data_IF_727088476751
#
_entry.id   IF_727088476751
#
_cell.length_a   1.000
_cell.length_b   1.000
_cell.length_c   1.000
_cell.angle_alpha   90.00
_cell.angle_beta   90.00
_cell.angle_gamma   90.00
#
_symmetry.space_group_name_H-M   'P 1'
#
loop_
_entity.id
_entity.type
_entity.pdbx_description
1 polymer ?
#
# COMPACT_ATOMS: atom_id res chain seq x y z
N UNK A 1 21.62 5.81 11.38
CA UNK A 1 21.32 4.26 9.63
C UNK A 1 19.93 5.00 9.35
N UNK A 2 19.83 4.98 8.17
CA UNK A 2 18.71 4.78 7.31
C UNK A 2 17.81 4.53 8.03
N UNK A 3 16.69 4.79 7.89
CA UNK A 3 15.27 4.38 8.70
C UNK A 3 14.62 2.84 7.83
N UNK A 4 15.03 3.10 6.62
CA UNK A 4 15.22 1.89 5.56
C UNK A 4 15.63 0.74 5.76
N UNK A 5 17.22 0.90 5.92
CA UNK A 5 17.94 0.32 6.18
C UNK A 5 18.06 -0.58 7.34
N UNK A 6 17.86 -0.32 8.81
CA UNK A 6 17.21 -0.99 9.88
C UNK A 6 16.11 -1.73 9.75
N UNK A 7 14.71 -1.44 9.17
CA UNK A 7 13.63 -2.07 8.69
C UNK A 7 13.96 -3.27 7.91
N UNK A 8 14.78 -2.98 6.92
CA UNK A 8 15.64 -4.34 6.03
C UNK A 8 16.13 -4.99 6.86
N UNK A 9 17.09 -4.96 7.75
CA UNK A 9 17.76 -5.70 8.66
C UNK A 9 17.02 -6.58 9.52
N UNK A 10 15.59 -5.82 9.97
CA UNK A 10 15.26 -6.95 11.22
C UNK A 10 14.18 -7.60 10.68
N UNK A 11 13.94 -7.29 8.98
CA UNK A 11 13.12 -8.51 8.53
C UNK A 11 13.69 -9.08 7.87
N UNK A 12 15.10 -9.06 7.02
CA UNK A 12 16.12 -10.22 7.01
C UNK A 12 16.66 -11.14 8.10
N UNK A 13 16.86 -10.80 9.53
CA UNK A 13 16.96 -11.37 10.40
C UNK A 13 16.13 -12.88 10.23
N UNK A 14 15.00 -13.30 9.92
CA UNK A 14 14.41 -14.25 9.44
C UNK A 14 14.07 -14.50 7.75
N UNK A 15 13.83 -15.85 7.57
CA UNK A 15 14.12 -16.07 5.58
C UNK A 15 12.78 -15.48 5.21
N UNK A 16 12.57 -14.10 4.81
CA UNK A 16 12.08 -13.37 4.05
C UNK A 16 12.12 -14.01 2.84
N UNK A 17 13.17 -14.21 2.46
CA UNK A 17 13.48 -15.26 0.95
C UNK A 17 12.46 -16.00 0.76
N UNK A 18 12.09 -17.06 1.92
CA UNK A 18 10.88 -17.71 1.48
C UNK A 18 9.30 -17.62 0.98
N UNK A 19 9.42 -16.26 1.36
CA UNK A 19 7.93 -15.54 1.23
C UNK A 19 7.72 -14.88 0.30
N UNK A 20 8.98 -14.15 -0.46
CA UNK A 20 9.03 -13.82 -1.61
C UNK A 20 9.39 -14.71 -2.69
N UNK A 21 9.79 -15.91 -2.62
CA UNK A 21 10.05 -16.52 -3.65
C UNK A 21 8.51 -17.73 -3.48
N UNK A 22 7.78 -17.68 -2.78
CA UNK A 22 6.45 -18.56 -2.55
C UNK A 22 5.58 -17.37 -3.71
N UNK A 23 5.72 -16.14 -3.13
CA UNK A 23 4.77 -15.18 -3.85
C UNK A 23 5.14 -15.50 -5.52
N UNK A 24 6.70 -15.16 -5.70
CA UNK A 24 6.76 -15.83 -7.52
C UNK A 24 6.26 -17.05 -7.72
N UNK A 25 6.64 -17.96 -6.99
CA UNK A 25 5.94 -18.95 -7.88
C UNK A 25 4.09 -18.88 -7.57
N UNK A 26 3.49 -18.47 -6.52
CA UNK A 26 1.94 -18.36 -6.42
C UNK A 26 1.25 -17.78 -8.32
N UNK A 27 2.54 -16.35 -8.60
CA UNK A 27 2.40 -15.66 -9.75
C UNK A 27 2.36 -16.42 -10.98
N UNK A 28 3.64 -17.60 -10.94
CA UNK A 28 4.05 -18.06 -11.95
C UNK A 28 2.94 -19.24 -12.44
N UNK A 29 2.37 -20.02 -11.07
CA UNK A 29 1.31 -21.01 -11.29
C UNK A 29 0.04 -20.50 -11.66
N UNK A 30 -0.26 -19.48 -11.93
CA UNK A 30 -1.01 -18.60 -12.24
C UNK A 30 -2.20 -18.61 -11.44
N UNK A 31 -2.37 -18.82 -10.14
CA UNK A 31 -2.83 -18.55 -9.21
C UNK A 31 -3.59 -16.90 -9.60
N UNK A 32 -5.03 -16.52 -8.55
CA UNK A 32 -5.49 -15.26 -8.73
C UNK A 32 -4.68 -14.61 -8.40
N UNK A 33 -4.35 -13.31 -9.38
CA UNK A 33 -3.76 -12.55 -8.38
C UNK A 33 -4.16 -12.00 -7.42
N UNK A 34 -5.35 -11.55 -6.86
CA UNK A 34 -5.75 -11.18 -5.67
C UNK A 34 -5.17 -12.18 -4.14
N UNK A 35 -5.76 -13.66 -4.71
CA UNK A 35 -5.22 -14.86 -4.17
C UNK A 35 -3.49 -14.52 -3.47
N UNK A 36 -3.14 -14.45 -4.37
CA UNK A 36 -1.68 -14.50 -4.48
C UNK A 36 -0.83 -13.14 -3.85
N UNK A 37 -1.55 -11.71 -3.84
CA UNK A 37 -1.14 -10.80 -3.05
C UNK A 37 -1.82 -10.80 -1.60
N UNK A 38 -2.78 -10.71 -1.54
CA UNK A 38 -3.60 -10.90 -0.22
C UNK A 38 -2.53 -12.39 0.81
N UNK A 39 -2.59 -13.50 0.23
CA UNK A 39 -1.67 -14.60 0.78
C UNK A 39 0.15 -13.99 0.79
N UNK A 40 0.32 -12.90 0.06
CA UNK A 40 1.85 -12.50 0.72
C UNK A 40 1.60 -11.89 1.53
N UNK A 41 0.95 -10.68 1.29
CA UNK A 41 0.14 -9.49 2.74
C UNK A 41 0.39 -10.20 3.92
N UNK A 42 -0.28 -11.04 4.37
CA UNK A 42 -0.69 -12.17 5.29
C UNK A 42 0.66 -12.61 5.76
N UNK A 43 1.59 -13.17 5.18
CA UNK A 43 2.89 -13.70 5.22
C UNK A 43 3.69 -12.46 5.64
N UNK A 44 3.76 -11.36 5.32
CA UNK A 44 4.41 -10.34 5.66
C UNK A 44 3.85 -10.08 7.07
N UNK A 45 2.64 -9.97 7.27
CA UNK A 45 1.94 -9.87 8.00
C UNK A 45 2.54 -10.54 9.70
N UNK A 46 2.45 -12.12 9.34
CA UNK A 46 3.14 -12.84 10.50
C UNK A 46 4.27 -13.04 10.44
N UNK A 47 5.33 -12.40 9.36
CA UNK A 47 6.78 -12.34 9.96
C UNK A 47 6.71 -11.29 11.14
N UNK A 48 6.07 -10.12 10.52
CA UNK A 48 6.20 -8.79 11.47
C UNK A 48 5.85 -8.88 12.91
N UNK A 49 4.79 -9.46 13.20
CA UNK A 49 4.17 -10.08 14.36
C UNK A 49 5.18 -10.92 15.02
N UNK A 50 5.91 -11.65 14.63
CA UNK A 50 7.34 -12.42 14.90
C UNK A 50 8.32 -11.19 15.28
N UNK A 51 8.26 -10.27 14.93
CA UNK A 51 9.66 -9.37 15.11
C UNK A 51 9.13 -8.79 15.94
N UNK A 52 9.70 -8.69 17.52
CA UNK A 52 9.47 -8.10 18.90
C UNK A 52 10.06 -6.79 19.08
N UNK A 53 9.47 -5.68 19.75
CA UNK A 53 10.04 -4.51 20.15
C UNK A 53 10.96 -3.20 19.33
N UNK A 54 10.30 -3.45 17.73
CA UNK A 54 10.54 -2.75 17.14
C UNK A 54 9.55 -1.83 16.45
N UNK A 55 9.64 -0.24 17.05
CA UNK A 55 8.64 0.53 16.50
C UNK A 55 7.95 0.74 15.12
N UNK A 56 9.57 0.43 14.25
CA UNK A 56 9.45 0.56 12.89
C UNK A 56 8.66 -0.71 12.04
N UNK A 57 9.00 -1.97 12.64
CA UNK A 57 7.94 -3.12 12.85
C UNK A 57 6.70 -2.90 12.92
N UNK A 58 6.05 -2.65 14.51
CA UNK A 58 4.88 -2.41 14.22
C UNK A 58 4.16 -1.67 13.18
N UNK A 59 4.93 -0.61 12.80
CA UNK A 59 4.39 0.62 12.06
C UNK A 59 4.12 -0.13 10.66
N UNK A 60 5.13 -0.88 10.33
CA UNK A 60 4.53 -1.95 9.00
C UNK A 60 3.78 -2.69 9.09
N UNK A 61 3.71 -3.33 10.12
CA UNK A 61 2.83 -4.34 10.38
C UNK A 61 1.10 -3.66 10.66
N UNK A 62 0.72 -2.61 10.99
CA UNK A 62 -0.20 -1.63 10.84
C UNK A 62 -0.63 -1.26 9.53
N UNK A 63 0.76 -0.96 9.25
CA UNK A 63 0.68 -0.64 6.87
C UNK A 63 0.31 -1.95 6.01
N UNK A 64 0.31 -2.81 6.48
CA UNK A 64 0.10 -4.34 5.94
C UNK A 64 -1.06 -4.72 5.93
N UNK A 65 -1.46 -4.24 7.03
CA UNK A 65 -3.01 -5.02 7.72
C UNK A 65 -3.69 -4.04 7.30
N UNK A 66 -3.74 -3.29 7.05
CA UNK A 66 -4.74 -1.98 6.88
C UNK A 66 -4.83 -2.25 5.39
N UNK A 67 -3.52 -2.47 4.37
CA UNK A 67 -3.57 -2.82 2.97
C UNK A 67 -4.15 -4.25 3.00
N UNK A 68 -3.99 -4.97 3.57
CA UNK A 68 -4.76 -6.48 3.41
C UNK A 68 -6.60 -6.07 3.78
N UNK A 69 -6.27 -5.52 4.49
CA UNK A 69 -8.30 -5.17 4.72
C UNK A 69 -8.73 -4.47 3.73
N UNK A 70 -8.16 -3.59 2.78
CA UNK A 70 -8.76 -2.72 2.10
C UNK A 70 -8.98 -3.56 0.40
N UNK A 71 -7.70 -4.66 0.26
CA UNK A 71 -7.52 -5.55 -0.91
C UNK A 71 -8.85 -6.95 -0.69
N UNK A 72 -9.22 -7.14 0.59
CA UNK A 72 -10.21 -8.12 0.99
C UNK A 72 -11.75 -7.60 0.96
N UNK A 73 -12.01 -6.28 1.13
CA UNK A 73 -12.87 -5.71 1.20
C UNK A 73 -13.16 -5.15 0.37
N UNK A 74 -13.02 -5.53 -0.67
CA UNK A 74 -12.67 -4.48 -2.23
C UNK A 74 -12.94 -3.30 -2.24
N UNK A 75 -12.16 -2.60 -1.13
CA UNK A 75 -11.94 -1.18 -1.26
C UNK A 75 -11.11 -0.70 -2.02
N UNK A 76 -10.06 -1.52 -2.73
CA UNK A 76 -8.98 -1.67 -3.60
C UNK A 76 -8.99 -2.56 -4.51
N UNK A 77 -8.78 -1.94 -5.58
CA UNK A 77 -8.84 -2.99 -6.68
C UNK A 77 -7.50 -3.49 -6.96
N UNK A 78 -7.01 -4.81 -7.46
CA UNK A 78 -6.01 -5.51 -7.37
C UNK A 78 -4.76 -4.81 -8.72
N UNK A 79 -5.59 -4.01 -9.21
CA UNK A 79 -4.47 -3.04 -10.28
C UNK A 79 -3.54 -1.95 -9.34
N UNK A 80 -3.82 -1.54 -8.53
CA UNK A 80 -2.79 -1.21 -7.31
C UNK A 80 -2.17 -1.35 -6.63
N UNK A 81 -2.12 -3.18 -7.24
CA UNK A 81 -0.69 -3.75 -6.81
C UNK A 81 -0.33 -4.57 -8.22
N UNK A 82 -0.15 -3.52 -9.30
CA UNK A 82 0.41 -3.95 -10.94
C UNK A 82 1.61 -3.86 -10.66
N UNK A 83 2.58 -3.13 -10.10
CA UNK A 83 3.93 -2.38 -10.13
C UNK A 83 4.48 -3.92 -8.95
N UNK A 84 3.40 -4.40 -7.90
CA UNK A 84 4.44 -5.55 -7.47
C UNK A 84 3.77 -6.97 -8.48
N UNK A 85 3.00 -7.35 -8.87
CA UNK A 85 2.76 -8.17 -10.13
C UNK A 85 4.16 -8.02 -11.26
N UNK A 86 3.93 -7.03 -11.48
CA UNK A 86 5.09 -6.93 -12.76
C UNK A 86 6.52 -7.03 -11.88
N UNK A 87 6.83 -6.83 -11.11
CA UNK A 87 8.33 -6.95 -10.05
C UNK A 87 8.54 -8.52 -10.10
N UNK A 88 7.51 -9.42 -10.10
CA UNK A 88 7.92 -11.13 -10.03
C UNK A 88 8.14 -11.47 -11.58
N UNK A 89 8.33 -10.69 -12.53
CA UNK A 89 7.96 -11.15 -13.95
C UNK A 89 9.27 -10.13 -14.33
N UNK A 90 9.93 -9.48 -13.48
CA UNK A 90 11.06 -8.75 -13.86
C UNK A 90 12.67 -9.06 -12.93
N UNK A 91 14.06 -9.17 -13.00
CA UNK A 91 14.35 -9.55 -12.10
C UNK A 91 14.93 -8.96 -11.39
N UNK A 92 13.81 -8.49 -10.19
CA UNK A 92 13.84 -7.78 -8.90
C UNK A 92 14.21 -8.56 -8.20
N UNK A 93 15.31 -7.80 -7.55
CA UNK A 93 15.91 -7.85 -5.89
C UNK A 93 14.79 -8.31 -5.02
N UNK A 94 14.97 -8.80 -3.84
CA UNK A 94 13.80 -9.45 -2.58
C UNK A 94 13.39 -8.22 -1.93
N UNK A 95 14.36 -7.16 -1.73
CA UNK A 95 14.25 -5.93 -1.75
C UNK A 95 13.69 -5.13 -1.96
N UNK A 96 13.81 -4.91 -3.14
CA UNK A 96 12.89 -4.30 -4.62
C UNK A 96 11.77 -4.85 -4.11
N UNK A 97 10.75 -6.27 -4.32
CA UNK A 97 9.65 -6.74 -4.16
C UNK A 97 8.88 -5.98 -2.75
N UNK A 98 10.02 -6.15 -1.58
CA UNK A 98 9.64 -5.66 -0.65
C UNK A 98 9.09 -4.19 -0.26
N UNK A 99 10.48 -3.06 -1.18
CA UNK A 99 10.07 -1.71 -0.88
C UNK A 99 9.00 -1.41 -1.76
N UNK A 100 8.41 -2.09 -2.83
CA UNK A 100 7.08 -2.11 -3.82
C UNK A 100 6.12 -2.50 -2.61
N UNK A 101 5.78 -3.65 -1.82
CA UNK A 101 4.71 -3.51 -0.94
C UNK A 101 4.37 -2.94 0.01
N UNK A 102 5.78 -2.28 0.45
CA UNK A 102 6.03 -1.86 1.75
C UNK A 102 5.66 -0.30 1.24
N UNK A 103 5.78 0.52 0.12
CA UNK A 103 5.23 1.59 -0.64
C UNK A 103 3.63 1.77 -1.17
N UNK A 104 2.91 0.74 -1.41
CA UNK A 104 1.76 0.80 -2.15
C UNK A 104 1.28 0.86 0.11
N UNK A 105 0.98 0.00 0.42
CA UNK A 105 1.03 -0.19 2.10
C UNK A 105 0.67 1.02 2.45
N UNK A 106 2.31 1.71 2.27
CA UNK A 106 1.47 3.21 3.40
C UNK A 106 0.87 3.61 2.46
N UNK A 107 0.67 4.00 0.93
CA UNK A 107 0.31 5.09 0.14
C UNK A 107 -1.84 4.22 0.26
N UNK A 108 -1.92 3.03 0.16
CA UNK A 108 -3.09 2.69 0.52
C UNK A 108 -3.79 3.74 1.69
N UNK A 109 -2.85 3.20 2.87
CA UNK A 109 -3.14 3.86 4.60
C UNK A 109 -3.41 5.21 4.31
N UNK A 110 -2.24 5.80 3.77
CA UNK A 110 -2.92 7.72 3.84
C UNK A 110 -3.68 8.23 3.03
N UNK A 111 -4.32 7.17 2.26
CA UNK A 111 -6.13 7.93 1.31
C UNK A 111 -6.87 7.22 1.97
N UNK A 112 -6.78 6.20 2.91
CA UNK A 112 -7.64 6.21 4.45
C UNK A 112 -7.73 7.83 5.27
N UNK A 113 -6.85 8.31 5.53
CA UNK A 113 -6.93 9.35 6.18
C UNK A 113 -7.53 10.26 5.55
N UNK A 114 -9.21 10.58 6.50
CA UNK A 114 -10.43 11.17 5.94
C UNK A 114 -9.86 12.53 5.91
N UNK A 115 -8.63 12.87 5.07
CA UNK A 115 -8.79 14.55 5.28
C UNK A 115 -8.58 14.68 3.55
N UNK A 116 -8.18 13.67 2.85
CA UNK A 116 -8.13 13.37 1.31
C UNK A 116 -9.41 13.65 0.29
N UNK A 117 -10.43 12.95 0.77
CA UNK A 117 -11.66 12.86 0.26
C UNK A 117 -12.36 13.58 0.19
N UNK A 118 -11.92 15.14 0.83
CA UNK A 118 -12.66 16.12 0.74
C UNK A 118 -12.26 17.28 -0.68
N UNK A 119 -12.06 16.71 -1.57
CA UNK A 119 -11.76 17.52 -2.78
C UNK A 119 -13.35 17.62 -3.69
N UNK A 120 -14.27 18.30 -3.77
CA UNK A 120 -15.29 18.21 -4.34
C UNK A 120 -14.51 18.65 -5.56
N UNK A 121 -14.63 18.00 -6.60
CA UNK A 121 -14.53 18.11 -7.87
C UNK A 121 -15.93 18.34 -8.34
N UNK A 122 -15.99 19.63 -9.17
CA UNK A 122 -17.10 20.52 -9.68
C UNK A 122 -17.55 21.59 -9.08
N UNK A 123 -16.52 22.67 -8.30
CA UNK A 123 -17.09 24.25 -8.96
C UNK A 123 -17.30 24.50 -10.41
N UNK A 124 -17.88 24.15 -10.72
CA UNK A 124 -18.62 25.01 -12.08
C UNK A 124 -18.68 26.90 -11.67
N UNK A 125 -18.09 27.51 -11.94
CA UNK A 125 -18.15 28.80 -11.52
C UNK A 125 -19.58 28.92 -12.42
N UNK A 126 -20.02 28.95 -12.18
CA UNK A 126 -21.95 29.70 -12.43
C UNK A 126 -21.94 31.41 -12.92
N UNK A 127 -21.32 32.01 -13.74
CA UNK A 127 -21.13 33.39 -14.41
C UNK A 127 -22.74 33.92 -13.73
N UNK A 128 -22.59 34.55 -12.23
CA UNK A 128 -23.29 35.66 -11.59
C UNK A 128 -23.11 36.78 -12.14
N UNK A 129 -24.22 37.22 -13.39
CA UNK A 129 -25.02 38.45 -13.49
C UNK A 129 -25.26 38.73 -12.68
N UNK A 130 -24.03 40.29 -12.33
CA UNK A 130 -24.69 41.37 -11.44
C UNK A 130 -25.93 41.82 -12.09
N UNK A 131 -27.34 41.64 -10.97
CA UNK A 131 -28.03 42.30 -11.27
C UNK A 131 -27.89 43.49 -10.34
N UNK A 132 -28.30 44.95 -10.50
CA UNK A 132 -27.78 46.22 -9.82
C UNK A 132 -28.52 45.89 -8.15
N UNK A 133 -28.13 46.99 -7.61
CA UNK A 133 -28.11 47.57 -6.19
C UNK A 133 -28.07 49.17 -6.40
N UNK A 134 -28.10 50.32 -5.94
CA UNK A 134 -28.33 51.43 -5.36
C UNK A 134 -27.82 51.09 -4.03
N UNK A 135 -27.11 52.11 -3.29
CA UNK A 135 -27.38 53.51 -2.70
C UNK A 135 -26.40 54.40 -2.60
N UNK A 136 -26.55 55.24 -2.78
CA UNK A 136 -27.47 56.71 -2.20
C UNK A 136 -26.08 57.42 -1.04
N UNK A 137 -25.80 58.66 -1.87
CA UNK A 137 -25.63 60.45 -0.65
C UNK A 137 -25.48 61.08 -1.83
#
# INVERSE_FOLDING_TARGET
>A
MEPSTELFDCLNLNPIDSIVDRFRSNIDEGLKHKTAISTFLNDLINHADNIEGQAAIDALQTELVGAFSLLNTKKVPVSAFRDLIASTKKPASDREILTIVINIAKELNKELDPIALMRPVHSTVTGLRKIGEVPGY
#
